data_IF_224177432929
#
_entry.id   IF_224177432929
#
_cell.length_a   1.000
_cell.length_b   1.000
_cell.length_c   1.000
_cell.angle_alpha   90.00
_cell.angle_beta   90.00
_cell.angle_gamma   90.00
#
_symmetry.space_group_name_H-M   'P 1'
#
loop_
_entity.id
_entity.type
_entity.pdbx_description
1 polymer ?
#
# COMPACT_ATOMS: atom_id res chain seq x y z
N UNK A 1 25.22 -15.56 -11.55
CA UNK A 1 24.83 -14.39 -10.46
C UNK A 1 25.02 -15.53 -8.83
N UNK A 2 25.90 -15.39 -8.27
CA UNK A 2 25.88 -15.98 -6.95
C UNK A 2 24.98 -15.34 -6.21
N UNK A 3 23.74 -16.86 -5.96
CA UNK A 3 22.70 -16.22 -4.65
C UNK A 3 23.03 -15.52 -3.19
N UNK A 4 22.64 -14.95 -2.82
CA UNK A 4 22.96 -14.12 -1.44
C UNK A 4 21.70 -13.80 -0.66
N UNK A 5 22.03 -14.44 1.11
CA UNK A 5 20.90 -14.73 2.09
C UNK A 5 20.39 -13.00 2.03
N UNK A 6 19.15 -13.03 2.17
CA UNK A 6 18.62 -11.41 2.46
C UNK A 6 18.42 -11.63 3.96
N UNK A 7 18.67 -12.25 5.30
CA UNK A 7 19.04 -12.12 6.54
C UNK A 7 20.52 -11.88 6.83
N UNK A 8 21.75 -12.65 6.11
CA UNK A 8 22.72 -12.08 6.51
C UNK A 8 23.77 -12.04 5.24
N UNK A 9 23.38 -11.87 4.36
CA UNK A 9 24.32 -11.81 3.48
C UNK A 9 25.49 -12.38 2.80
N UNK A 10 25.53 -13.56 2.96
CA UNK A 10 26.31 -14.85 2.93
C UNK A 10 26.00 -15.30 1.50
N UNK A 11 26.44 -16.52 1.11
CA UNK A 11 25.84 -17.44 0.27
C UNK A 11 25.52 -18.35 0.17
N UNK A 12 24.04 -17.77 0.21
CA UNK A 12 23.60 -19.40 0.61
C UNK A 12 22.08 -18.79 -0.01
N UNK A 13 20.61 -19.75 -0.30
CA UNK A 13 19.63 -19.74 -0.26
C UNK A 13 18.78 -19.05 1.27
N UNK A 14 18.03 -18.05 0.89
CA UNK A 14 17.72 -17.58 2.35
C UNK A 14 16.77 -18.67 3.17
N UNK A 15 16.35 -19.60 2.75
CA UNK A 15 15.60 -20.43 3.10
C UNK A 15 16.89 -21.68 3.93
N UNK A 16 18.14 -21.64 3.65
CA UNK A 16 18.89 -22.67 4.71
C UNK A 16 19.42 -21.63 5.45
N UNK A 17 19.32 -20.27 5.43
CA UNK A 17 19.67 -19.48 6.92
C UNK A 17 20.02 -19.96 7.97
N UNK A 18 21.20 -20.26 8.70
CA UNK A 18 21.03 -21.05 10.13
C UNK A 18 20.53 -19.72 10.37
N UNK A 19 20.85 -18.13 10.48
CA UNK A 19 20.32 -17.18 11.22
C UNK A 19 18.89 -16.91 11.62
N UNK A 20 17.87 -17.68 10.68
CA UNK A 20 16.73 -17.70 10.24
C UNK A 20 15.69 -17.47 11.40
N UNK A 21 15.94 -18.59 12.24
CA UNK A 21 14.99 -18.31 13.71
C UNK A 21 16.07 -18.26 14.89
N UNK A 22 17.60 -17.38 14.75
CA UNK A 22 17.40 -17.03 16.19
C UNK A 22 16.80 -16.22 16.77
N UNK A 23 16.78 -15.85 17.77
CA UNK A 23 15.51 -15.02 18.30
C UNK A 23 16.57 -13.24 18.17
N UNK A 24 17.52 -12.93 17.90
CA UNK A 24 18.21 -11.84 17.49
C UNK A 24 19.31 -11.79 16.65
N UNK A 25 18.55 -11.92 14.86
CA UNK A 25 19.28 -12.14 13.75
C UNK A 25 20.32 -10.88 13.51
N UNK A 26 21.76 -10.62 13.69
CA UNK A 26 22.31 -10.02 12.78
C UNK A 26 22.16 -9.64 11.29
N UNK A 27 20.82 -8.74 11.17
CA UNK A 27 20.76 -8.39 9.81
C UNK A 27 21.27 -7.32 9.42
N UNK A 28 22.23 -8.34 8.37
CA UNK A 28 23.19 -7.61 7.08
C UNK A 28 22.41 -7.29 5.77
N UNK A 29 22.58 -6.14 5.26
CA UNK A 29 22.37 -5.38 3.92
C UNK A 29 22.38 -6.86 2.92
N UNK A 30 21.55 -7.59 2.06
CA UNK A 30 22.17 -7.99 0.77
C UNK A 30 22.63 -7.05 -0.48
N UNK A 31 22.97 -5.75 -0.30
CA UNK A 31 23.42 -5.16 -1.21
C UNK A 31 24.45 -4.38 -1.10
N UNK A 32 24.66 -4.15 0.27
CA UNK A 32 26.36 -3.46 0.76
C UNK A 32 26.97 -4.03 1.63
N UNK A 33 26.33 -4.98 2.62
CA UNK A 33 26.95 -5.83 3.78
C UNK A 33 26.43 -5.08 5.24
N UNK A 34 25.89 -3.63 5.34
CA UNK A 34 25.78 -2.90 6.44
C UNK A 34 24.79 -3.34 7.67
N UNK A 35 24.90 -2.87 8.49
CA UNK A 35 23.80 -3.13 9.55
C UNK A 35 22.39 -2.58 9.27
N UNK A 36 21.72 -3.06 8.21
CA UNK A 36 20.11 -2.59 8.11
C UNK A 36 19.75 -3.85 6.68
N UNK A 37 18.55 -3.47 6.73
CA UNK A 37 17.94 -4.59 5.57
C UNK A 37 18.10 -3.87 4.01
N UNK A 38 18.17 -4.70 3.24
CA UNK A 38 18.31 -4.51 1.65
C UNK A 38 17.12 -3.10 1.08
N UNK A 39 16.44 -3.15 1.68
CA UNK A 39 15.05 -2.03 1.74
C UNK A 39 15.62 -0.97 2.22
N UNK A 40 16.63 -0.84 3.15
CA UNK A 40 16.41 0.93 3.41
C UNK A 40 17.44 1.63 2.82
N UNK A 41 16.32 2.46 2.64
CA UNK A 41 16.07 4.00 1.31
C UNK A 41 17.77 4.60 1.93
N UNK A 42 18.43 4.56 2.16
CA UNK A 42 19.80 5.39 2.94
C UNK A 42 21.08 4.24 2.60
N UNK A 43 20.62 3.26 2.32
CA UNK A 43 21.56 2.40 1.57
C UNK A 43 22.36 2.65 0.46
N UNK A 44 23.74 3.31 0.62
CA UNK A 44 24.65 3.57 -0.50
C UNK A 44 24.57 2.87 -2.14
N UNK A 45 24.07 1.59 -1.87
CA UNK A 45 24.11 0.45 -3.05
C UNK A 45 22.22 0.46 -3.11
N UNK A 46 21.69 1.09 -2.91
CA UNK A 46 20.34 0.89 -2.78
C UNK A 46 19.77 1.12 -4.44
N UNK A 47 18.89 0.28 -5.05
CA UNK A 47 18.87 -0.16 -6.72
C UNK A 47 18.32 1.27 -6.47
N UNK A 48 18.60 2.13 -7.79
CA UNK A 48 18.12 3.01 -8.36
C UNK A 48 17.12 2.05 -9.58
N UNK A 49 15.53 2.45 -9.40
CA UNK A 49 15.04 2.04 -10.75
C UNK A 49 14.75 3.62 -11.08
N UNK A 50 15.52 3.14 -12.74
CA UNK A 50 15.04 3.74 -13.80
C UNK A 50 13.87 3.20 -14.20
N UNK A 51 12.95 4.48 -14.50
CA UNK A 51 11.76 4.15 -14.97
C UNK A 51 11.93 4.24 -16.56
N UNK A 52 12.73 3.37 -17.22
CA UNK A 52 12.59 2.72 -18.52
C UNK A 52 11.15 2.74 -18.91
N UNK A 53 10.33 3.91 -19.76
CA UNK A 53 9.39 3.78 -20.29
C UNK A 53 8.51 2.55 -20.65
N UNK A 54 7.80 2.07 -19.24
CA UNK A 54 7.51 1.31 -19.98
C UNK A 54 6.60 0.87 -21.24
N UNK A 55 7.32 0.06 -22.01
CA UNK A 55 6.12 -0.12 -23.12
C UNK A 55 5.09 -0.54 -23.51
N UNK A 56 4.04 0.53 -23.59
CA UNK A 56 3.00 0.06 -23.44
C UNK A 56 2.68 -1.04 -23.96
N UNK A 57 2.09 -1.95 -23.14
CA UNK A 57 1.85 -2.97 -23.52
C UNK A 57 2.44 -4.77 -22.74
N UNK A 58 3.49 -4.49 -22.16
CA UNK A 58 4.44 -5.01 -21.29
C UNK A 58 4.22 -5.25 -20.09
N UNK A 59 3.18 -5.37 -19.22
CA UNK A 59 2.55 -5.45 -18.14
C UNK A 59 2.72 -7.04 -17.57
N UNK A 60 3.57 -6.87 -16.34
CA UNK A 60 3.70 -8.76 -15.73
C UNK A 60 2.32 -9.41 -16.22
N UNK A 61 1.01 -8.73 -15.52
CA UNK A 61 -0.06 -9.55 -16.14
C UNK A 61 -0.23 -9.73 -17.50
N UNK A 62 0.06 -9.06 -18.56
CA UNK A 62 0.56 -8.95 -20.01
C UNK A 62 0.88 -10.47 -20.43
N UNK A 63 2.63 -10.85 -19.79
CA UNK A 63 3.22 -11.36 -19.57
C UNK A 63 2.84 -13.15 -19.01
N UNK A 64 2.29 -12.93 -17.66
CA UNK A 64 2.02 -14.15 -16.95
C UNK A 64 0.45 -14.91 -17.93
N UNK A 65 0.06 -14.18 -18.90
CA UNK A 65 -1.39 -14.42 -19.64
C UNK A 65 -0.87 -15.30 -21.33
N UNK A 66 0.49 -14.78 -21.88
CA UNK A 66 0.95 -14.81 -22.99
C UNK A 66 1.90 -16.62 -22.20
N UNK A 67 2.17 -17.18 -21.35
CA UNK A 67 2.84 -18.75 -21.30
C UNK A 67 1.67 -19.55 -21.73
N UNK A 68 1.53 -19.53 -22.97
CA UNK A 68 0.76 -21.21 -23.74
C UNK A 68 1.73 -21.85 -23.03
N UNK A 69 1.31 -23.29 -22.43
CA UNK A 69 2.14 -24.23 -22.07
C UNK A 69 3.14 -25.09 -22.44
N UNK A 70 4.43 -24.98 -21.87
CA UNK A 70 5.03 -25.95 -21.94
C UNK A 70 5.03 -26.36 -20.61
N UNK A 71 4.71 -27.76 -20.07
CA UNK A 71 4.67 -28.02 -18.92
C UNK A 71 6.39 -28.89 -18.90
N UNK A 72 6.83 -27.85 -17.90
CA UNK A 72 8.01 -28.53 -17.45
C UNK A 72 7.88 -29.53 -16.23
N UNK A 73 7.99 -31.08 -16.40
CA UNK A 73 7.66 -32.00 -15.22
C UNK A 73 8.24 -31.38 -13.72
N UNK A 74 7.08 -30.90 -13.26
CA UNK A 74 7.71 -30.82 -11.87
C UNK A 74 7.08 -31.54 -10.76
N UNK A 75 8.01 -32.46 -10.49
CA UNK A 75 7.65 -33.89 -9.29
C UNK A 75 6.41 -33.11 -8.29
N UNK A 76 5.47 -33.20 -7.91
CA UNK A 76 4.54 -32.50 -6.70
C UNK A 76 4.51 -34.53 -5.82
N UNK A 77 5.41 -34.03 -4.69
CA UNK A 77 5.27 -34.47 -3.45
C UNK A 77 4.12 -34.67 -3.34
N UNK A 78 2.95 -34.74 -3.14
CA UNK A 78 1.77 -34.40 -2.37
C UNK A 78 2.12 -34.58 -0.67
N UNK A 79 1.79 -34.08 -0.23
CA UNK A 79 0.92 -34.41 1.14
C UNK A 79 -0.47 -33.75 1.09
N UNK A 80 -1.59 -34.41 1.33
CA UNK A 80 -2.43 -34.82 1.61
C UNK A 80 -3.14 -34.38 2.91
N UNK A 81 -4.23 -33.93 2.95
CA UNK A 81 -5.59 -34.03 3.31
C UNK A 81 -6.51 -33.70 3.79
N UNK A 82 -8.24 -33.89 3.50
CA UNK A 82 -9.14 -33.92 2.63
C UNK A 82 -9.97 -33.04 2.32
N UNK A 83 -10.30 -33.07 1.18
CA UNK A 83 -11.39 -32.41 0.53
C UNK A 83 -12.87 -32.49 0.91
N UNK A 84 -13.40 -31.41 1.12
CA UNK A 84 -14.98 -32.19 1.24
C UNK A 84 -15.62 -30.50 0.17
N UNK A 85 -15.98 -31.21 -1.63
CA UNK A 85 -16.79 -30.61 -2.03
C UNK A 85 -17.93 -29.65 -2.14
N UNK A 86 -18.38 -28.69 -2.26
CA UNK A 86 -19.24 -28.30 -3.30
C UNK A 86 -19.08 -27.15 -3.89
N UNK A 87 -19.37 -27.97 -5.55
CA UNK A 87 -20.22 -27.22 -6.69
C UNK A 87 -19.76 -25.53 -7.07
N UNK A 88 -19.27 -25.28 -7.84
CA UNK A 88 -19.56 -24.27 -9.24
C UNK A 88 -20.01 -23.34 -8.98
N UNK A 89 -19.35 -22.05 -8.69
CA UNK A 89 -19.33 -20.67 -9.16
C UNK A 89 -18.34 -19.76 -9.96
N UNK A 90 -18.13 -18.88 -10.19
CA UNK A 90 -17.06 -17.85 -11.14
C UNK A 90 -16.39 -17.72 -9.94
N UNK A 91 -14.66 -17.62 -10.10
CA UNK A 91 -14.20 -16.90 -8.79
C UNK A 91 -14.62 -15.37 -8.71
N UNK A 92 -15.62 -15.08 -8.17
CA UNK A 92 -16.25 -13.52 -7.68
C UNK A 92 -14.89 -12.91 -6.75
N UNK A 93 -13.72 -12.59 -7.25
CA UNK A 93 -12.64 -11.95 -6.64
C UNK A 93 -11.95 -11.43 -7.09
N UNK A 94 -12.62 -10.06 -7.75
CA UNK A 94 -12.31 -9.12 -8.04
C UNK A 94 -12.62 -7.68 -7.64
N UNK A 95 -13.82 -8.08 -6.34
CA UNK A 95 -14.52 -6.70 -6.42
C UNK A 95 -14.86 -6.57 -4.94
N UNK A 96 -13.96 -7.34 -4.05
CA UNK A 96 -13.48 -7.41 -2.79
C UNK A 96 -13.41 -6.58 -1.66
N UNK A 97 -12.44 -5.83 -2.43
CA UNK A 97 -11.64 -4.69 -1.52
C UNK A 97 -12.04 -3.23 -2.07
N UNK A 98 -12.95 -3.20 -3.07
CA UNK A 98 -14.14 -1.86 -2.92
C UNK A 98 -15.26 -1.49 -2.49
N UNK A 99 -15.75 -2.12 -2.15
CA UNK A 99 -16.69 -2.24 -1.28
C UNK A 99 -16.77 -1.71 0.83
N UNK A 100 -15.79 -2.60 0.62
CA UNK A 100 -15.64 -2.31 2.30
C UNK A 100 -15.13 -0.58 2.30
N UNK A 101 -14.48 0.01 1.42
CA UNK A 101 -13.78 0.99 1.53
C UNK A 101 -14.66 2.28 0.81
N UNK A 102 -15.20 1.78 -0.02
CA UNK A 102 -16.10 2.59 -0.78
C UNK A 102 -17.01 3.53 0.05
N UNK A 103 -17.58 3.35 1.43
CA UNK A 103 -18.34 4.49 2.00
C UNK A 103 -17.07 5.34 2.74
N UNK A 104 -16.16 5.01 3.04
CA UNK A 104 -14.76 5.81 3.46
C UNK A 104 -13.86 6.49 2.30
N UNK A 105 -14.55 5.74 1.35
CA UNK A 105 -13.68 7.61 0.06
C UNK A 105 -14.97 8.27 -0.41
N UNK A 106 -16.46 7.61 -0.13
CA UNK A 106 -17.47 8.23 -0.76
C UNK A 106 -17.79 9.80 0.88
N UNK A 107 -16.91 9.25 2.48
CA UNK A 107 -17.49 9.98 3.14
C UNK A 107 -16.10 11.25 3.23
N UNK A 108 -15.09 10.78 2.45
CA UNK A 108 -13.86 11.64 2.37
C UNK A 108 -14.37 12.60 1.19
N UNK A 109 -14.74 12.34 0.12
CA UNK A 109 -15.14 13.03 -0.98
C UNK A 109 -16.18 13.91 -0.43
N UNK A 110 -16.77 13.68 0.09
CA UNK A 110 -18.15 14.79 1.34
C UNK A 110 -17.39 15.62 1.72
N UNK A 111 -16.16 14.93 2.77
CA UNK A 111 -15.69 15.82 3.49
C UNK A 111 -14.42 17.13 2.80
N UNK A 112 -14.08 16.63 1.81
CA UNK A 112 -13.10 17.38 0.68
C UNK A 112 -14.08 18.56 0.11
N UNK A 113 -15.51 18.25 -0.54
CA UNK A 113 -16.17 19.25 -0.79
C UNK A 113 -16.91 20.09 -0.05
N UNK A 114 -17.18 19.86 1.74
CA UNK A 114 -17.60 20.55 2.72
C UNK A 114 -16.18 21.84 3.03
N UNK A 115 -15.40 21.34 3.03
CA UNK A 115 -13.86 21.53 3.17
C UNK A 115 -13.32 23.06 2.25
N UNK A 116 -13.51 22.49 1.11
CA UNK A 116 -13.44 23.61 0.06
C UNK A 116 -14.84 24.58 -0.08
N UNK A 117 -15.61 24.39 0.24
CA UNK A 117 -17.12 25.86 0.35
C UNK A 117 -16.78 26.14 1.39
N UNK A 118 -15.64 26.16 2.21
CA UNK A 118 -15.41 27.18 3.58
C UNK A 118 -14.17 28.52 3.48
N UNK A 119 -14.48 28.99 3.04
CA UNK A 119 -13.49 30.50 2.68
C UNK A 119 -12.25 30.52 3.55
N UNK A 120 -11.09 30.39 3.83
CA UNK A 120 -10.31 30.53 4.58
C UNK A 120 -10.28 29.83 5.90
N UNK A 121 -10.64 28.35 5.25
CA UNK A 121 -10.07 27.37 6.31
C UNK A 121 -9.26 27.09 7.33
N UNK A 122 -8.34 28.18 7.47
CA UNK A 122 -7.02 28.11 7.88
C UNK A 122 -7.27 28.99 9.16
N UNK A 123 -7.96 29.95 9.11
CA UNK A 123 -8.44 30.98 10.19
C UNK A 123 -9.47 30.12 10.99
N UNK A 124 -10.40 29.49 10.38
CA UNK A 124 -11.51 29.24 11.14
C UNK A 124 -10.89 27.56 11.75
N UNK A 125 -9.91 26.57 11.34
CA UNK A 125 -9.47 25.80 12.66
C UNK A 125 -8.58 26.80 13.46
N UNK A 126 -7.73 27.57 13.26
CA UNK A 126 -6.99 28.31 14.47
C UNK A 126 -8.06 28.97 15.45
N UNK A 127 -9.28 29.05 15.06
CA UNK A 127 -10.51 29.59 15.91
C UNK A 127 -10.75 28.52 16.75
N UNK A 128 -11.14 27.36 16.38
CA UNK A 128 -11.48 26.14 16.92
C UNK A 128 -10.55 25.18 17.79
N UNK A 129 -8.61 25.52 17.39
CA UNK A 129 -7.89 25.32 18.32
C UNK A 129 -8.13 26.06 19.62
N UNK A 130 -8.47 27.28 19.72
CA UNK A 130 -8.49 28.02 20.84
C UNK A 130 -9.91 28.46 21.14
N UNK A 131 -10.93 27.47 21.35
CA UNK A 131 -12.21 27.91 21.38
C UNK A 131 -12.18 26.64 22.06
N UNK A 132 -12.45 26.77 23.42
CA UNK A 132 -12.72 25.32 24.64
C UNK A 132 -14.66 24.83 24.45
N UNK A 133 -15.30 25.97 24.20
CA UNK A 133 -16.72 25.05 24.48
C UNK A 133 -17.23 24.69 22.90
N UNK A 134 -17.68 23.49 22.76
CA UNK A 134 -17.81 23.02 21.88
C UNK A 134 -19.66 23.46 21.23
N UNK A 135 -20.07 23.84 22.10
CA UNK A 135 -21.65 25.06 20.91
C UNK A 135 -20.90 25.90 20.28
N UNK A 136 -19.98 26.53 20.91
CA UNK A 136 -19.52 27.59 20.20
C UNK A 136 -18.47 27.28 18.99
N UNK A 137 -18.22 25.62 18.88
CA UNK A 137 -17.21 25.60 17.95
C UNK A 137 -18.30 25.36 16.22
N UNK A 138 -19.63 24.46 16.75
CA UNK A 138 -20.68 24.71 15.83
C UNK A 138 -20.84 25.96 15.11
N UNK A 139 -21.49 27.23 16.29
CA UNK A 139 -21.53 28.18 15.92
C UNK A 139 -20.13 29.05 14.86
N UNK A 140 -19.13 28.61 15.00
CA UNK A 140 -17.96 28.84 14.36
C UNK A 140 -17.81 28.26 12.81
N UNK A 141 -18.18 27.37 12.68
CA UNK A 141 -18.57 26.65 11.44
C UNK A 141 -19.53 26.80 10.86
N UNK A 142 -20.79 26.71 11.53
CA UNK A 142 -22.23 27.59 10.84
C UNK A 142 -21.92 28.75 10.01
N UNK A 143 -21.41 29.93 10.86
CA UNK A 143 -20.75 31.19 10.09
C UNK A 143 -19.81 31.04 9.31
N UNK A 144 -19.20 30.55 9.19
CA UNK A 144 -17.92 30.16 8.50
C UNK A 144 -18.54 29.54 6.76
N UNK A 145 -19.75 29.18 7.09
CA UNK A 145 -19.67 28.26 5.64
C UNK A 145 -21.46 29.73 5.59
N UNK A 146 -21.70 30.26 6.14
CA UNK A 146 -22.77 31.62 5.79
C UNK A 146 -21.99 32.85 5.45
N UNK A 147 -20.47 32.63 4.95
CA UNK A 147 -19.81 33.71 4.34
C UNK A 147 -19.62 33.34 3.25
N UNK A 148 -19.67 31.65 2.97
CA UNK A 148 -19.29 31.86 1.42
C UNK A 148 -20.36 32.28 0.44
N UNK A 149 -21.82 32.04 1.06
CA UNK A 149 -22.87 32.68 0.04
C UNK A 149 -22.59 33.77 -0.60
N UNK A 150 -22.43 34.91 0.31
CA UNK A 150 -21.86 36.11 -0.02
C UNK A 150 -21.03 36.51 -1.01
N UNK A 151 -19.83 35.88 -1.46
CA UNK A 151 -19.04 36.30 -2.39
C UNK A 151 -18.93 35.08 -3.30
N UNK A 152 -20.39 34.86 -3.88
CA UNK A 152 -20.47 34.45 -4.74
C UNK A 152 -21.88 35.21 -5.67
N UNK A 153 -22.10 36.09 -5.81
CA UNK A 153 -22.58 37.26 -5.87
C UNK A 153 -22.21 38.54 -6.83
N UNK A 154 -21.26 38.42 -7.78
CA UNK A 154 -20.52 39.31 -8.93
C UNK A 154 -20.25 38.65 -10.34
#
# INVERSE_FOLDING_TARGET
MSVKCVICAEGHDSRTCPQKNAENPTKKCANCGGPHTASYRGCPNYPKIHNNSVKKGYSYAAAARSTNTQRIPQQTKQHTTPTTNTLNEPPQALNMMNDEFTDVFRLLNHLKSITQAIPNLKNLLNKLDNEANVENKFFLIAEAFSQSTLTTSK
#
